data_IF_081016945070
#
_entry.id   IF_081016945070
#
_cell.length_a   1.000
_cell.length_b   1.000
_cell.length_c   1.000
_cell.angle_alpha   90.00
_cell.angle_beta   90.00
_cell.angle_gamma   90.00
#
_symmetry.space_group_name_H-M   'P 1'
#
loop_
_entity.id
_entity.type
_entity.pdbx_description
1 polymer ?
#
# COMPACT_ATOMS: atom_id res chain seq x y z
N UNK A 1 -33.93 -19.10 -72.97
CA UNK A 1 -33.07 -18.23 -72.44
C UNK A 1 -31.44 -17.84 -72.72
N UNK A 2 -31.25 -16.83 -72.23
CA UNK A 2 -30.22 -16.06 -72.66
C UNK A 2 -28.92 -16.00 -72.24
N UNK A 3 -27.84 -16.38 -72.77
CA UNK A 3 -26.40 -16.28 -72.21
C UNK A 3 -26.09 -15.13 -71.34
N UNK A 4 -26.54 -13.71 -71.73
CA UNK A 4 -26.60 -12.81 -70.83
C UNK A 4 -26.97 -13.05 -69.33
N UNK A 5 -28.08 -13.59 -69.44
CA UNK A 5 -28.60 -13.77 -67.92
C UNK A 5 -28.37 -14.97 -66.91
N UNK A 6 -27.49 -15.90 -67.06
CA UNK A 6 -26.51 -16.52 -66.67
C UNK A 6 -25.39 -15.93 -66.12
N UNK A 7 -24.70 -15.15 -66.85
CA UNK A 7 -23.68 -14.56 -66.05
C UNK A 7 -24.06 -13.22 -65.48
N UNK A 8 -24.99 -12.54 -65.35
CA UNK A 8 -25.07 -11.55 -64.39
C UNK A 8 -25.89 -12.65 -62.90
N UNK A 9 -26.47 -13.20 -63.50
CA UNK A 9 -26.66 -14.34 -61.51
C UNK A 9 -25.43 -14.74 -61.39
N UNK A 10 -24.38 -15.53 -62.13
CA UNK A 10 -23.23 -15.59 -61.57
C UNK A 10 -22.76 -14.41 -60.83
N UNK A 11 -22.15 -13.13 -61.72
CA UNK A 11 -21.86 -12.30 -61.13
C UNK A 11 -22.45 -11.64 -59.22
N UNK A 12 -23.31 -11.65 -59.71
CA UNK A 12 -24.40 -11.59 -58.00
C UNK A 12 -23.91 -12.47 -57.41
N UNK A 13 -23.99 -13.92 -57.67
CA UNK A 13 -23.90 -14.74 -56.17
C UNK A 13 -22.10 -14.60 -55.86
N UNK A 14 -21.18 -14.19 -56.91
CA UNK A 14 -19.87 -13.93 -55.97
C UNK A 14 -19.61 -12.62 -55.64
N UNK A 15 -20.44 -11.66 -55.83
CA UNK A 15 -20.17 -10.43 -54.78
C UNK A 15 -21.23 -10.80 -53.36
N UNK A 16 -22.42 -11.54 -53.88
CA UNK A 16 -22.54 -12.15 -51.96
C UNK A 16 -21.64 -13.04 -51.59
N UNK A 17 -21.21 -14.15 -52.21
CA UNK A 17 -20.30 -14.78 -51.23
C UNK A 17 -18.93 -14.19 -50.69
N UNK A 18 -18.43 -12.91 -51.82
CA UNK A 18 -17.61 -11.83 -51.50
C UNK A 18 -17.47 -11.47 -50.35
N UNK A 19 -19.09 -10.75 -50.18
CA UNK A 19 -19.38 -10.06 -48.98
C UNK A 19 -19.65 -10.57 -47.85
N UNK A 20 -20.13 -11.93 -47.65
CA UNK A 20 -20.35 -12.95 -46.92
C UNK A 20 -19.05 -13.09 -46.12
N UNK A 21 -18.13 -13.27 -46.95
CA UNK A 21 -16.91 -13.96 -46.27
C UNK A 21 -16.28 -12.34 -45.25
N UNK A 22 -16.20 -11.54 -46.61
CA UNK A 22 -16.05 -10.00 -45.52
C UNK A 22 -16.77 -10.06 -43.73
N UNK A 23 -17.72 -10.54 -44.10
CA UNK A 23 -18.68 -10.47 -42.31
C UNK A 23 -18.14 -11.02 -41.73
N UNK A 24 -17.47 -12.56 -42.46
CA UNK A 24 -16.85 -13.38 -41.45
C UNK A 24 -15.78 -13.16 -40.88
N UNK A 25 -15.11 -13.04 -41.61
CA UNK A 25 -13.43 -12.09 -41.37
C UNK A 25 -13.42 -11.02 -40.02
N UNK A 26 -14.47 -9.91 -40.51
CA UNK A 26 -14.94 -8.94 -39.37
C UNK A 26 -15.70 -9.13 -38.11
N UNK A 27 -16.07 -10.68 -37.97
CA UNK A 27 -16.76 -11.28 -37.18
C UNK A 27 -15.12 -11.95 -36.42
N UNK A 28 -14.12 -12.68 -36.97
CA UNK A 28 -13.13 -13.42 -36.46
C UNK A 28 -12.28 -12.28 -35.51
N UNK A 29 -12.22 -10.81 -36.35
CA UNK A 29 -11.35 -9.77 -36.07
C UNK A 29 -11.63 -9.32 -34.32
N UNK A 30 -13.27 -9.06 -34.95
CA UNK A 30 -14.14 -8.82 -33.40
C UNK A 30 -13.94 -9.51 -32.29
N UNK A 31 -13.98 -11.04 -32.15
CA UNK A 31 -14.16 -11.61 -31.12
C UNK A 31 -12.32 -12.50 -30.87
N UNK A 32 -11.45 -12.13 -31.44
CA UNK A 32 -9.72 -11.84 -31.42
C UNK A 32 -9.63 -10.74 -30.72
N UNK A 33 -10.40 -9.83 -30.81
CA UNK A 33 -10.64 -8.26 -30.35
C UNK A 33 -10.77 -8.04 -28.97
N UNK A 34 -12.19 -8.85 -28.56
CA UNK A 34 -12.70 -9.24 -27.17
C UNK A 34 -12.10 -9.91 -26.59
N UNK A 35 -11.38 -11.17 -27.00
CA UNK A 35 -10.25 -11.84 -26.29
C UNK A 35 -9.14 -11.09 -25.92
N UNK A 36 -8.64 -10.24 -26.46
CA UNK A 36 -7.62 -8.96 -26.20
C UNK A 36 -7.83 -8.32 -25.18
N UNK A 37 -8.76 -8.11 -25.44
CA UNK A 37 -9.41 -6.80 -24.31
C UNK A 37 -9.64 -7.40 -22.85
N UNK A 38 -10.42 -8.47 -22.82
CA UNK A 38 -10.62 -9.47 -21.29
C UNK A 38 -9.19 -9.69 -20.93
N UNK A 39 -8.33 -10.06 -21.64
CA UNK A 39 -6.63 -10.19 -20.99
C UNK A 39 -6.40 -9.06 -20.70
N UNK A 40 -6.10 -7.86 -21.32
CA UNK A 40 -5.76 -7.02 -20.83
C UNK A 40 -6.61 -5.84 -19.42
N UNK A 41 -7.79 -6.50 -19.85
CA UNK A 41 -9.07 -6.10 -18.39
C UNK A 41 -8.34 -7.05 -17.73
N UNK A 42 -8.03 -8.07 -17.11
CA UNK A 42 -7.48 -8.86 -16.28
C UNK A 42 -5.76 -8.38 -15.76
N UNK A 43 -5.11 -8.08 -16.79
CA UNK A 43 -3.55 -7.78 -16.32
C UNK A 43 -3.87 -6.38 -15.57
N UNK A 44 -4.89 -5.05 -16.43
CA UNK A 44 -5.10 -3.92 -15.26
C UNK A 44 -5.37 -4.38 -13.85
N UNK A 45 -6.47 -5.53 -13.82
CA UNK A 45 -7.09 -5.61 -12.46
C UNK A 45 -6.30 -6.00 -11.79
N UNK A 46 -4.87 -6.72 -12.34
CA UNK A 46 -3.77 -7.29 -10.96
C UNK A 46 -2.59 -6.60 -10.96
N UNK A 47 -2.83 -5.51 -11.94
CA UNK A 47 -1.63 -4.32 -11.21
C UNK A 47 -2.16 -3.49 -11.01
N UNK A 48 -3.25 -2.85 -10.79
CA UNK A 48 -4.76 -2.50 -9.77
C UNK A 48 -4.25 -3.06 -8.35
N UNK A 49 -4.40 -4.05 -8.18
CA UNK A 49 -4.42 -4.75 -6.87
C UNK A 49 -2.98 -4.79 -5.87
N UNK A 50 -1.99 -5.18 -6.87
CA UNK A 50 -0.25 -5.20 -6.64
C UNK A 50 -0.02 -3.76 -5.75
N UNK A 51 -0.90 -2.52 -6.88
CA UNK A 51 -0.45 -1.43 -6.14
C UNK A 51 -1.06 -1.00 -5.05
N UNK A 52 -2.58 -1.28 -5.02
CA UNK A 52 -3.05 -0.69 -3.73
C UNK A 52 -2.50 -2.05 -2.41
N UNK A 53 -1.90 -3.29 -2.55
CA UNK A 53 -0.92 -3.65 -1.43
C UNK A 53 -0.14 -3.02 -1.18
N UNK A 54 1.09 -2.96 -2.45
CA UNK A 54 2.19 -1.88 -2.35
C UNK A 54 2.00 -0.08 -1.64
N UNK A 55 1.00 0.62 -1.44
CA UNK A 55 0.05 1.56 -0.82
C UNK A 55 0.19 0.93 0.51
N UNK A 56 -0.58 -0.16 0.54
CA UNK A 56 -0.61 -0.45 2.20
C UNK A 56 0.69 -0.21 2.97
N UNK A 57 1.63 -1.56 2.36
CA UNK A 57 2.85 -1.59 2.77
C UNK A 57 3.19 -0.29 2.93
N UNK A 58 3.72 0.80 2.22
CA UNK A 58 3.91 2.03 2.46
C UNK A 58 3.61 2.42 3.46
N UNK A 59 2.56 2.75 4.06
CA UNK A 59 1.57 3.64 4.91
C UNK A 59 2.19 2.77 5.96
N UNK A 60 1.83 1.81 6.40
CA UNK A 60 2.60 0.52 7.34
C UNK A 60 3.61 1.02 8.01
N UNK A 61 4.44 1.31 6.88
CA UNK A 61 5.78 1.60 7.38
C UNK A 61 6.36 3.13 7.47
N UNK A 62 5.54 3.91 6.55
CA UNK A 62 6.11 5.57 6.79
C UNK A 62 4.94 6.16 7.83
N UNK A 63 3.86 5.31 7.98
CA UNK A 63 3.02 6.04 9.59
C UNK A 63 3.60 5.58 11.01
N UNK A 64 2.82 6.24 11.66
CA UNK A 64 3.18 5.75 13.17
C UNK A 64 2.10 5.05 13.26
N UNK A 65 2.20 3.96 13.80
CA UNK A 65 0.91 3.06 14.07
C UNK A 65 0.02 3.54 15.49
N UNK A 66 0.51 4.70 15.93
CA UNK A 66 0.13 5.44 17.13
C UNK A 66 -1.17 6.10 16.87
N UNK A 67 -0.46 7.01 16.51
CA UNK A 67 -0.95 8.49 15.58
C UNK A 67 -1.43 8.48 13.90
N UNK A 68 -1.23 7.89 12.94
CA UNK A 68 -1.09 7.87 11.57
C UNK A 68 -0.52 8.22 11.02
N UNK A 69 0.27 9.54 11.46
CA UNK A 69 0.94 10.48 10.30
C UNK A 69 2.03 10.03 10.80
N UNK A 70 2.49 10.56 9.12
CA UNK A 70 4.00 10.08 8.45
C UNK A 70 5.09 10.28 9.30
N UNK A 71 5.97 9.69 9.23
CA UNK A 71 7.44 10.06 9.72
C UNK A 71 8.59 11.27 8.73
N UNK A 72 9.10 11.51 9.53
CA UNK A 72 9.37 12.79 8.90
C UNK A 72 11.03 13.08 9.55
N UNK A 73 12.24 14.11 8.98
CA UNK A 73 13.31 14.06 9.51
C UNK A 73 13.41 15.33 10.60
N UNK A 74 11.96 15.91 10.86
CA UNK A 74 12.25 17.44 11.62
C UNK A 74 11.67 16.95 12.74
N UNK A 75 10.40 16.91 13.13
CA UNK A 75 9.58 16.89 14.69
C UNK A 75 8.93 15.26 14.54
N UNK A 76 8.80 14.33 13.55
CA UNK A 76 8.50 12.72 13.50
C UNK A 76 9.04 12.12 13.42
N UNK A 77 10.55 12.18 13.73
CA UNK A 77 11.51 10.91 13.71
C UNK A 77 11.26 9.09 14.24
N UNK A 78 11.08 8.41 13.21
CA UNK A 78 10.65 7.18 13.74
C UNK A 78 11.76 6.60 14.55
N UNK A 79 11.26 6.15 16.01
CA UNK A 79 12.21 5.71 16.71
C UNK A 79 11.36 4.29 17.84
N UNK A 80 12.62 3.15 17.80
CA UNK A 80 11.75 1.75 18.36
C UNK A 80 12.00 1.41 19.07
N UNK A 81 11.27 0.64 19.82
CA UNK A 81 11.28 0.33 21.19
C UNK A 81 12.09 -1.52 21.48
N UNK A 82 13.83 -1.03 21.72
CA UNK A 82 14.49 -2.51 21.43
C UNK A 82 14.11 -3.21 22.00
N UNK A 83 13.17 -3.35 22.76
CA UNK A 83 12.57 -4.79 23.37
C UNK A 83 11.56 -5.86 22.86
N UNK A 84 10.49 -4.58 21.70
CA UNK A 84 10.19 -5.39 20.94
C UNK A 84 10.26 -5.05 18.98
N UNK A 85 11.09 -4.34 19.12
CA UNK A 85 11.44 -3.86 17.59
C UNK A 85 9.75 -2.63 17.09
N UNK A 86 9.23 -2.36 17.76
CA UNK A 86 8.16 -1.62 17.47
C UNK A 86 8.08 -0.34 17.06
N UNK A 87 7.91 0.65 16.06
CA UNK A 87 8.28 1.62 15.82
C UNK A 87 7.52 2.90 15.73
N UNK A 88 7.43 3.53 16.26
CA UNK A 88 6.66 4.69 16.69
C UNK A 88 7.49 6.83 16.95
N UNK A 89 6.61 7.39 16.76
CA UNK A 89 7.47 9.03 17.15
C UNK A 89 7.46 8.63 19.00
N UNK A 90 8.62 9.44 19.60
CA UNK A 90 8.98 9.08 20.97
C UNK A 90 7.81 9.78 22.22
N UNK A 91 6.70 10.73 21.79
CA UNK A 91 5.62 11.37 21.91
C UNK A 91 4.59 10.37 21.55
N UNK A 92 4.59 9.42 20.77
CA UNK A 92 3.59 8.88 20.95
C UNK A 92 3.63 7.44 21.86
N UNK A 93 4.86 6.83 22.21
CA UNK A 93 5.36 6.28 23.06
C UNK A 93 4.70 6.64 24.94
N UNK A 94 5.17 8.19 25.07
CA UNK A 94 4.70 8.73 26.17
C UNK A 94 3.10 9.33 26.24
N UNK A 95 2.49 8.91 25.43
CA UNK A 95 1.11 9.65 25.81
C UNK A 95 -0.03 8.56 26.34
N UNK A 96 1.12 7.22 26.47
CA UNK A 96 0.35 5.94 27.37
C UNK A 96 0.71 6.49 28.93
N UNK A 97 1.98 6.67 28.85
CA UNK A 97 1.68 7.47 30.28
C UNK A 97 0.75 8.36 31.22
N UNK A 98 -0.61 7.60 31.62
CA UNK A 98 -0.84 8.64 32.36
C UNK A 98 -0.48 9.48 33.62
N UNK A 99 -1.01 10.72 33.76
CA UNK A 99 -0.20 11.31 35.22
C UNK A 99 -0.24 10.65 36.03
N UNK A 100 -1.45 9.52 36.42
CA UNK A 100 -1.28 8.87 37.53
C UNK A 100 -0.45 7.44 36.97
N UNK A 101 -0.13 6.96 36.19
CA UNK A 101 1.17 6.34 35.75
C UNK A 101 2.22 7.11 36.67
N UNK A 102 2.58 8.11 36.43
CA UNK A 102 3.57 8.76 36.57
C UNK A 102 4.12 8.87 38.43
N UNK A 103 2.66 9.28 39.20
CA UNK A 103 2.34 9.63 40.31
C UNK A 103 2.70 8.14 41.02
N UNK A 104 2.45 6.97 40.42
CA UNK A 104 2.27 5.65 41.37
C UNK A 104 4.03 5.13 41.03
N UNK A 105 4.34 5.38 40.03
CA UNK A 105 5.68 4.95 39.59
C UNK A 105 6.66 6.04 40.56
N UNK A 106 6.52 7.15 40.68
CA UNK A 106 7.49 8.33 41.91
C UNK A 106 6.96 7.73 43.29
N UNK A 107 6.19 7.40 43.50
CA UNK A 107 5.97 7.13 45.09
C UNK A 107 6.63 5.39 45.29
N UNK A 108 6.13 4.86 43.92
CA UNK A 108 7.07 3.34 44.30
C UNK A 108 8.67 3.03 44.75
N UNK A 109 9.13 4.32 43.34
CA UNK A 109 10.52 3.67 42.72
C UNK A 109 11.24 4.78 43.94
N UNK A 110 11.30 5.59 44.71
CA UNK A 110 11.93 6.58 45.44
C UNK A 110 13.30 6.90 44.91
N UNK A 111 13.10 7.07 43.77
CA UNK A 111 14.53 7.25 42.89
C UNK A 111 14.03 8.22 42.11
N UNK A 112 14.49 9.68 41.86
CA UNK A 112 14.11 10.59 41.03
C UNK A 112 14.33 10.14 39.54
N UNK A 113 13.30 10.31 38.92
CA UNK A 113 13.02 9.74 37.30
C UNK A 113 13.25 8.67 36.57
N UNK A 114 12.86 7.70 37.14
CA UNK A 114 13.11 6.22 36.30
C UNK A 114 11.93 5.62 36.60
N UNK A 115 10.74 5.19 35.90
CA UNK A 115 9.38 4.54 35.24
C UNK A 115 9.52 3.65 34.11
N UNK A 116 8.45 2.43 34.51
CA UNK A 116 8.67 1.46 33.59
C UNK A 116 7.40 2.01 32.89
N UNK A 117 7.42 1.97 30.97
CA UNK A 117 7.42 2.30 29.77
C UNK A 117 7.06 1.42 29.17
N UNK A 118 5.37 0.93 29.21
CA UNK A 118 4.84 -0.48 28.11
C UNK A 118 5.39 0.24 27.14
N UNK A 119 5.43 -0.92 25.92
CA UNK A 119 4.80 -0.47 24.66
C UNK A 119 3.48 -0.41 23.93
N UNK A 120 2.98 0.49 23.68
CA UNK A 120 1.78 0.65 23.09
C UNK A 120 1.36 -0.53 22.23
N UNK A 121 1.92 -1.08 21.19
CA UNK A 121 1.57 -2.10 20.70
C UNK A 121 1.72 -3.34 21.20
N UNK A 122 2.65 -4.16 22.04
CA UNK A 122 2.64 -5.37 22.28
C UNK A 122 3.04 -5.39 24.04
N UNK A 123 2.77 -4.17 24.86
CA UNK A 123 2.86 -4.32 26.26
C UNK A 123 4.72 -4.30 26.62
N UNK A 124 5.61 -4.97 26.59
CA UNK A 124 6.91 -4.96 26.78
C UNK A 124 7.62 -3.82 27.39
N UNK A 125 8.04 -4.76 28.32
CA UNK A 125 7.89 -2.66 29.22
C UNK A 125 9.69 -2.42 28.99
N UNK A 126 10.42 -1.12 29.17
CA UNK A 126 11.40 -1.03 29.22
C UNK A 126 11.39 0.33 30.48
N UNK A 127 12.41 -0.29 31.34
CA UNK A 127 12.89 0.77 32.43
C UNK A 127 13.21 2.30 31.45
N UNK A 128 12.95 3.87 31.51
CA UNK A 128 13.32 5.02 30.91
C UNK A 128 13.51 6.36 31.69
N UNK A 129 14.38 7.21 32.32
CA UNK A 129 14.13 8.23 32.84
C UNK A 129 12.85 9.44 32.24
N UNK A 130 12.98 10.02 33.14
CA UNK A 130 12.02 11.13 33.15
C UNK A 130 11.92 12.16 31.54
N UNK A 131 13.15 12.15 31.05
CA UNK A 131 13.11 12.62 29.79
C UNK A 131 13.44 11.53 28.68
N UNK A 132 12.80 10.58 28.44
CA UNK A 132 12.84 9.50 27.75
C UNK A 132 12.94 9.46 25.87
N UNK A 133 12.88 11.03 25.47
CA UNK A 133 13.05 11.71 24.18
C UNK A 133 13.98 11.29 23.48
N UNK A 134 14.88 11.08 24.07
CA UNK A 134 16.69 10.75 23.64
C UNK A 134 17.19 9.47 23.78
N UNK A 135 15.81 8.64 24.41
CA UNK A 135 16.62 6.76 24.72
C UNK A 135 15.78 5.98 24.18
N UNK A 136 15.22 6.28 22.88
CA UNK A 136 14.73 5.61 22.11
C UNK A 136 15.89 5.40 20.76
N UNK A 137 16.08 5.02 20.41
CA UNK A 137 17.21 4.65 19.32
C UNK A 137 16.03 4.88 18.02
N UNK A 138 16.88 5.46 16.63
CA UNK A 138 16.16 5.64 15.58
C UNK A 138 16.47 4.68 14.79
N UNK A 139 14.68 4.57 14.03
CA UNK A 139 14.82 3.78 13.29
C UNK A 139 15.34 4.36 11.67
N UNK A 140 16.46 4.41 11.44
CA UNK A 140 17.08 4.84 10.14
C UNK A 140 16.85 4.14 8.90
N UNK A 141 16.83 2.88 9.23
CA UNK A 141 16.03 2.18 7.59
C UNK A 141 14.93 2.88 7.29
N UNK A 142 13.29 3.09 8.40
CA UNK A 142 11.92 3.69 8.39
C UNK A 142 12.74 5.38 7.81
N UNK A 143 13.67 5.67 8.34
CA UNK A 143 13.66 7.43 7.88
C UNK A 143 13.86 7.43 6.87
N UNK A 144 14.91 6.72 6.76
CA UNK A 144 15.76 7.25 5.26
C UNK A 144 14.09 6.64 4.08
N UNK A 145 13.65 5.84 4.23
CA UNK A 145 12.30 5.10 3.40
C UNK A 145 11.66 6.24 3.47
N UNK A 146 11.16 7.25 4.80
CA UNK A 146 10.08 8.43 4.54
C UNK A 146 10.91 9.42 3.36
N UNK A 147 12.47 10.11 3.84
CA UNK A 147 12.84 10.57 3.01
C UNK A 147 13.09 10.38 1.72
N UNK A 148 12.68 9.01 1.04
CA UNK A 148 13.16 8.83 -0.04
C UNK A 148 11.32 8.85 -0.83
N UNK A 149 10.55 8.70 0.13
CA UNK A 149 9.28 8.91 -0.20
C UNK A 149 8.60 10.18 -0.41
N UNK A 150 9.15 11.09 0.03
CA UNK A 150 8.74 12.70 0.03
C UNK A 150 9.20 12.97 -0.94
N UNK A 151 9.86 12.82 -1.99
CA UNK A 151 10.45 12.97 -3.37
C UNK A 151 9.41 13.15 -4.41
#
# INVERSE_FOLDING_TARGET
>A
MSSTDRSARHAARQETAAMNQQIEEARQRIEASKKNLKEIQLEKKDVREQTELQEEIRKGVLECPICTENYNSVDRIPRFFEKCGHTAYTHCFSCQVTTKDKEINERRLKKKNVFDLPCPMCRKIKRVMSDFDEQFPINEEVLVFAQASAK
#
